data_IF_419731951207
#
_entry.id   IF_419731951207
#
_cell.length_a   1.000
_cell.length_b   1.000
_cell.length_c   1.000
_cell.angle_alpha   90.00
_cell.angle_beta   90.00
_cell.angle_gamma   90.00
#
_symmetry.space_group_name_H-M   'P 1'
#
loop_
_entity.id
_entity.type
_entity.pdbx_description
1 polymer ?
#
# COMPACT_ATOMS: atom_id res chain seq x y z
N UNK A 1 0.85 7.95 -64.46
CA UNK A 1 -0.36 7.96 -63.44
C UNK A 1 -0.14 6.64 -62.46
N UNK A 2 0.93 7.06 -61.20
CA UNK A 2 0.90 5.96 -60.51
C UNK A 2 0.56 7.04 -59.07
N UNK A 3 -0.76 5.74 -58.31
CA UNK A 3 -1.16 6.18 -57.23
C UNK A 3 -0.58 6.96 -56.13
N UNK A 4 -0.88 8.37 -55.59
CA UNK A 4 -0.26 8.96 -54.65
C UNK A 4 -0.78 8.87 -52.85
N UNK A 5 -1.85 7.90 -53.44
CA UNK A 5 -2.87 7.32 -52.13
C UNK A 5 -1.95 6.34 -50.85
N UNK A 6 -0.95 5.73 -51.47
CA UNK A 6 -0.34 5.33 -50.42
C UNK A 6 0.68 5.39 -49.82
N UNK A 7 1.38 6.57 -50.13
CA UNK A 7 2.37 7.02 -49.02
C UNK A 7 1.80 7.75 -47.97
N UNK A 8 0.66 8.33 -47.96
CA UNK A 8 0.28 9.08 -46.53
C UNK A 8 -0.07 7.74 -45.62
N UNK A 9 -0.28 6.89 -45.80
CA UNK A 9 -0.44 5.49 -44.75
C UNK A 9 0.21 4.97 -44.04
N UNK A 10 1.87 4.98 -44.43
CA UNK A 10 2.92 4.57 -43.89
C UNK A 10 3.42 5.68 -42.73
N UNK A 11 3.31 7.03 -43.30
CA UNK A 11 3.80 7.61 -42.37
C UNK A 11 3.31 8.48 -40.91
N UNK A 12 2.08 8.06 -41.05
CA UNK A 12 1.79 7.84 -39.40
C UNK A 12 1.76 6.49 -38.97
N UNK A 13 3.01 5.94 -38.79
CA UNK A 13 3.60 4.76 -38.24
C UNK A 13 4.96 4.82 -37.44
N UNK A 14 5.48 6.36 -37.22
CA UNK A 14 6.93 6.66 -36.99
C UNK A 14 6.91 7.88 -35.99
N UNK A 15 5.76 8.06 -35.20
CA UNK A 15 5.68 9.15 -33.89
C UNK A 15 5.68 8.26 -32.61
N UNK A 16 7.23 7.51 -32.87
CA UNK A 16 7.29 6.94 -31.59
C UNK A 16 7.67 8.26 -30.58
N UNK A 17 6.64 8.45 -29.51
CA UNK A 17 7.27 9.69 -28.61
C UNK A 17 8.54 9.27 -28.49
N UNK A 18 9.78 9.11 -28.68
CA UNK A 18 11.40 9.45 -27.74
C UNK A 18 10.84 10.69 -26.94
N UNK A 19 10.01 10.43 -26.11
CA UNK A 19 10.14 11.25 -24.90
C UNK A 19 11.82 11.64 -24.24
N UNK A 20 12.79 12.21 -24.61
CA UNK A 20 13.52 12.49 -23.82
C UNK A 20 13.57 13.26 -22.46
N UNK A 21 12.86 12.25 -21.55
CA UNK A 21 12.72 13.52 -20.39
C UNK A 21 13.63 12.96 -19.59
N UNK A 22 14.43 14.57 -19.26
CA UNK A 22 15.24 15.06 -18.68
C UNK A 22 16.12 14.42 -17.56
N UNK A 23 15.76 12.84 -16.93
CA UNK A 23 15.34 12.58 -15.42
C UNK A 23 16.92 12.71 -15.34
N UNK A 24 17.33 12.42 -14.03
CA UNK A 24 18.74 12.41 -13.28
C UNK A 24 18.84 10.62 -13.65
N UNK A 25 20.18 10.58 -13.87
CA UNK A 25 20.46 9.67 -14.35
C UNK A 25 21.12 8.66 -13.07
N UNK A 26 20.60 7.18 -12.86
CA UNK A 26 20.65 6.35 -11.82
C UNK A 26 22.12 6.51 -11.21
N UNK A 27 21.82 6.19 -9.73
CA UNK A 27 22.99 6.37 -8.93
C UNK A 27 23.23 5.02 -8.67
N UNK A 28 24.49 4.97 -8.49
CA UNK A 28 25.16 3.43 -8.11
C UNK A 28 24.51 2.26 -7.31
N UNK A 29 24.00 3.24 -5.96
CA UNK A 29 23.26 2.32 -4.90
C UNK A 29 21.44 2.53 -4.84
N UNK A 30 21.38 2.87 -5.79
CA UNK A 30 19.67 3.50 -6.43
C UNK A 30 19.49 3.09 -7.86
N UNK A 31 19.46 1.77 -8.26
CA UNK A 31 19.87 0.94 -9.40
C UNK A 31 17.86 0.91 -10.42
N UNK A 32 16.93 1.38 -9.75
CA UNK A 32 15.49 1.14 -9.52
C UNK A 32 15.63 2.62 -10.74
N UNK A 33 15.01 1.96 -12.03
CA UNK A 33 14.67 3.26 -12.90
C UNK A 33 13.31 3.39 -13.29
N UNK A 34 12.50 2.61 -12.53
CA UNK A 34 10.80 2.75 -12.90
C UNK A 34 9.93 2.49 -11.87
N UNK A 35 9.10 2.24 -11.24
CA UNK A 35 7.62 1.12 -10.67
C UNK A 35 6.42 1.48 -11.16
N UNK A 36 5.71 0.25 -11.43
CA UNK A 36 4.36 0.05 -11.65
C UNK A 36 4.09 0.02 -10.42
N UNK A 37 3.01 1.01 -10.21
CA UNK A 37 1.65 0.87 -9.18
C UNK A 37 0.67 0.14 -9.70
N UNK A 38 0.06 -0.81 -8.92
CA UNK A 38 -1.52 -1.47 -9.71
C UNK A 38 -2.16 -0.85 -8.68
N UNK A 39 -3.16 -0.09 -8.93
CA UNK A 39 -5.11 -0.27 -8.25
C UNK A 39 -5.58 -1.13 -8.41
N UNK A 40 -6.65 -2.18 -7.57
CA UNK A 40 -7.34 -3.05 -7.89
C UNK A 40 -8.95 -2.18 -7.56
N UNK A 41 -10.01 -2.67 -7.86
CA UNK A 41 -10.99 -2.57 -7.32
C UNK A 41 -11.75 -2.54 -5.87
N UNK A 42 -12.16 -1.53 -5.49
CA UNK A 42 -12.80 -1.28 -4.24
C UNK A 42 -13.61 -2.66 -3.42
N UNK A 43 -13.30 -3.50 -2.23
CA UNK A 43 -14.40 -4.36 -2.10
C UNK A 43 -15.81 -3.28 -1.82
N UNK A 44 -16.58 -3.47 -2.51
CA UNK A 44 -18.15 -2.71 -2.14
C UNK A 44 -18.52 -3.42 -0.84
N UNK A 45 -18.29 -2.60 0.20
CA UNK A 45 -19.16 -3.04 1.77
C UNK A 45 -20.20 -2.49 1.23
N UNK A 46 -21.20 -3.17 1.05
CA UNK A 46 -22.29 -3.19 1.44
C UNK A 46 -22.93 -3.23 3.04
N UNK A 47 -23.35 -1.43 2.88
CA UNK A 47 -23.70 -1.02 3.92
C UNK A 47 -24.58 -1.87 4.86
N UNK A 48 -24.31 -2.84 6.11
CA UNK A 48 -25.67 -3.12 7.02
C UNK A 48 -26.58 -1.99 6.85
N UNK A 49 -27.56 -2.58 6.27
CA UNK A 49 -28.69 -1.81 6.82
C UNK A 49 -29.51 -2.33 8.24
N UNK A 50 -28.47 -1.77 9.25
CA UNK A 50 -28.94 -2.14 10.39
C UNK A 50 -30.22 -1.03 10.91
N UNK A 51 -31.65 -2.20 10.65
CA UNK A 51 -32.86 -1.85 11.11
C UNK A 51 -33.09 -0.86 12.17
N UNK A 52 -33.71 -0.66 12.22
CA UNK A 52 -34.37 0.89 12.87
C UNK A 52 -35.84 -0.24 13.09
N UNK A 53 -34.72 -0.80 14.40
CA UNK A 53 -35.94 -1.27 15.57
C UNK A 53 -36.32 -0.38 16.29
N UNK A 54 -37.86 -0.17 16.24
CA UNK A 54 -38.39 1.11 16.71
C UNK A 54 -38.50 0.60 18.32
N UNK A 55 -38.04 1.08 19.34
CA UNK A 55 -38.58 1.16 20.85
C UNK A 55 -39.50 1.75 21.28
N UNK A 56 -40.76 0.78 21.15
CA UNK A 56 -41.70 1.65 21.68
C UNK A 56 -41.81 1.93 23.23
N UNK A 57 -41.66 3.57 23.42
CA UNK A 57 -42.63 3.76 25.01
C UNK A 57 -43.71 3.71 25.53
N UNK A 58 -42.90 2.95 26.67
CA UNK A 58 -43.69 2.02 27.93
C UNK A 58 -43.75 2.72 29.10
N UNK A 59 -45.01 3.60 29.74
CA UNK A 59 -45.43 4.61 30.58
C UNK A 59 -44.66 4.41 32.12
N UNK A 60 -44.29 5.44 32.27
CA UNK A 60 -44.24 5.92 33.94
C UNK A 60 -45.75 5.25 34.89
N UNK A 61 -45.40 5.10 36.22
CA UNK A 61 -46.26 5.68 36.90
C UNK A 61 -46.26 4.19 38.17
N UNK A 62 -45.61 5.12 39.47
CA UNK A 62 -46.67 4.53 40.39
C UNK A 62 -45.73 3.75 41.85
N UNK A 63 -45.16 4.76 42.86
CA UNK A 63 -45.19 5.32 43.91
C UNK A 63 -45.50 4.06 45.07
N UNK A 64 -44.12 3.90 46.75
CA UNK A 64 -44.48 4.44 47.78
C UNK A 64 -43.50 3.63 48.54
N UNK A 65 -42.94 4.46 49.41
CA UNK A 65 -42.65 4.58 51.11
C UNK A 65 -42.22 2.98 51.91
N UNK A 66 -40.96 3.22 52.34
CA UNK A 66 -40.90 2.37 53.51
C UNK A 66 -38.99 2.85 54.16
N UNK A 67 -38.92 3.44 55.25
CA UNK A 67 -38.54 3.63 56.28
C UNK A 67 -37.34 2.75 56.86
N UNK A 68 -36.15 2.93 57.70
CA UNK A 68 -35.95 2.40 58.51
C UNK A 68 -34.50 2.81 58.70
N UNK A 69 -34.04 3.40 60.16
CA UNK A 69 -32.88 4.05 60.37
C UNK A 69 -31.81 2.34 61.07
N UNK A 70 -30.51 3.36 60.78
CA UNK A 70 -29.20 2.83 61.75
C UNK A 70 -28.93 0.69 61.59
N UNK A 71 -27.55 0.91 61.43
CA UNK A 71 -26.32 0.51 62.46
C UNK A 71 -25.39 0.08 61.12
N UNK A 72 -24.36 0.37 62.03
CA UNK A 72 -22.75 0.43 61.38
C UNK A 72 -22.48 -1.28 62.29
N UNK A 73 -22.12 -1.87 61.05
CA UNK A 73 -21.53 -3.31 61.09
C UNK A 73 -20.61 -3.40 59.64
N UNK A 74 -19.53 -3.29 60.16
CA UNK A 74 -17.48 -3.37 59.30
C UNK A 74 -18.37 -5.09 58.57
N UNK A 75 -18.96 -4.96 57.00
CA UNK A 75 -18.93 -6.04 56.21
C UNK A 75 -18.23 -5.47 54.97
N UNK A 76 -16.75 -5.77 54.42
CA UNK A 76 -16.52 -5.58 53.28
C UNK A 76 -17.21 -6.23 52.02
N UNK A 77 -18.13 -5.65 51.76
CA UNK A 77 -18.84 -6.26 50.40
C UNK A 77 -17.69 -6.04 49.89
N UNK A 78 -16.60 -7.67 48.98
CA UNK A 78 -16.18 -7.49 47.50
C UNK A 78 -17.13 -7.24 47.03
N UNK A 79 -17.20 -5.76 46.27
CA UNK A 79 -17.88 -5.24 44.53
C UNK A 79 -16.63 -5.92 44.06
N UNK A 80 -17.24 -6.81 43.52
CA UNK A 80 -17.02 -7.49 41.84
C UNK A 80 -17.13 -6.44 41.19
N UNK A 81 -15.60 -6.70 40.70
CA UNK A 81 -14.94 -5.25 39.71
C UNK A 81 -15.67 -6.01 38.65
N UNK A 82 -16.81 -5.59 38.42
CA UNK A 82 -17.02 -5.45 36.74
C UNK A 82 -15.63 -5.15 36.03
N UNK A 83 -14.97 -5.88 35.03
CA UNK A 83 -13.77 -5.65 34.89
C UNK A 83 -14.81 -5.00 33.27
N UNK A 84 -15.16 -3.91 33.16
CA UNK A 84 -15.36 -3.30 31.75
C UNK A 84 -13.41 -3.07 31.58
N UNK A 85 -12.97 -3.95 31.24
CA UNK A 85 -11.92 -4.05 29.77
C UNK A 85 -12.37 -2.98 29.04
N UNK A 86 -11.42 -2.35 29.23
CA UNK A 86 -11.09 -0.95 27.77
C UNK A 86 -10.84 -1.99 26.62
N UNK A 87 -12.07 -2.26 26.14
CA UNK A 87 -12.81 -2.88 24.65
C UNK A 87 -11.51 -1.74 23.57
N UNK A 88 -9.88 -1.80 23.66
CA UNK A 88 -9.20 -1.33 22.85
C UNK A 88 -9.69 -1.64 21.37
N UNK A 89 -10.94 0.01 20.82
CA UNK A 89 -11.19 -0.32 19.52
C UNK A 89 -10.12 -0.56 18.66
N UNK A 90 -9.32 -1.38 18.49
CA UNK A 90 -7.68 -0.34 17.95
C UNK A 90 -7.69 -1.80 17.29
N UNK A 91 -7.92 -2.45 16.82
CA UNK A 91 -7.67 -4.10 16.65
C UNK A 91 -8.89 -4.52 15.11
N UNK A 92 -9.57 -3.76 14.71
CA UNK A 92 -10.35 -3.66 13.48
C UNK A 92 -9.89 -3.96 12.52
N UNK A 93 -9.41 -5.75 12.21
CA UNK A 93 -8.52 -5.93 11.34
C UNK A 93 -9.72 -5.02 10.11
N UNK A 94 -8.60 -4.18 9.10
CA UNK A 94 -9.26 -3.01 8.22
C UNK A 94 -10.21 -4.19 7.00
N UNK A 95 -10.99 -4.60 7.56
CA UNK A 95 -11.34 -5.04 6.12
C UNK A 95 -10.66 -4.63 5.02
N UNK A 96 -9.95 -5.47 3.99
CA UNK A 96 -9.37 -4.86 2.65
C UNK A 96 -10.06 -4.28 1.98
N UNK A 97 -9.67 -2.60 2.17
CA UNK A 97 -10.45 -2.13 1.49
C UNK A 97 -10.72 -2.30 -0.41
N UNK A 98 -9.86 -3.31 -0.86
CA UNK A 98 -9.66 -3.76 -2.59
C UNK A 98 -9.62 -5.28 -2.44
N UNK A 99 -10.08 -5.69 -3.71
CA UNK A 99 -10.30 -7.08 -3.75
C UNK A 99 -8.87 -7.50 -4.68
N UNK A 100 -7.71 -7.62 -4.13
CA UNK A 100 -6.58 -8.22 -4.49
C UNK A 100 -6.67 -9.83 -5.54
N UNK A 101 -7.75 -10.65 -5.72
CA UNK A 101 -8.02 -11.58 -6.10
C UNK A 101 -8.28 -11.07 -7.41
N UNK A 102 -8.81 -9.83 -7.82
CA UNK A 102 -9.24 -9.16 -9.33
C UNK A 102 -8.06 -8.84 -10.46
N UNK A 103 -8.35 -9.11 -11.38
CA UNK A 103 -6.91 -7.99 -12.08
C UNK A 103 -6.98 -6.52 -11.52
N UNK A 104 -5.92 -6.14 -11.91
CA UNK A 104 -5.68 -4.47 -11.41
C UNK A 104 -6.57 -3.57 -12.60
N UNK A 105 -7.64 -3.10 -12.21
CA UNK A 105 -8.45 -1.94 -12.73
C UNK A 105 -7.37 -0.67 -13.32
N UNK A 106 -6.36 -0.60 -12.80
CA UNK A 106 -5.15 0.47 -13.45
C UNK A 106 -3.61 -0.04 -13.11
N UNK A 107 -2.87 0.37 -14.09
CA UNK A 107 -1.54 0.36 -14.12
C UNK A 107 -0.94 1.86 -14.14
N UNK A 108 -0.16 2.22 -13.47
CA UNK A 108 0.80 3.39 -13.37
C UNK A 108 2.04 3.41 -13.09
N UNK A 109 2.69 3.87 -14.29
CA UNK A 109 4.17 3.38 -14.32
C UNK A 109 5.15 5.17 -14.30
N UNK A 110 6.01 5.15 -13.30
CA UNK A 110 6.34 6.20 -12.47
C UNK A 110 7.90 5.88 -13.33
N UNK A 111 8.42 7.00 -13.89
CA UNK A 111 10.04 6.58 -14.07
C UNK A 111 10.80 7.39 -12.67
N UNK A 112 11.62 6.78 -12.02
CA UNK A 112 12.52 7.52 -10.95
C UNK A 112 13.90 8.10 -11.71
N UNK A 113 14.56 7.45 -12.68
CA UNK A 113 16.36 7.45 -13.06
C UNK A 113 15.89 7.20 -14.53
N UNK A 114 16.72 7.28 -15.26
CA UNK A 114 17.27 7.08 -16.32
C UNK A 114 18.33 6.39 -16.02
N UNK A 115 18.31 5.08 -16.91
CA UNK A 115 19.62 4.23 -17.16
C UNK A 115 21.14 5.08 -17.67
N UNK A 116 22.60 4.71 -17.56
CA UNK A 116 23.55 5.00 -18.27
C UNK A 116 23.43 4.53 -19.49
N UNK A 117 24.05 5.28 -20.32
CA UNK A 117 24.04 5.22 -22.28
C UNK A 117 24.00 3.79 -22.61
N UNK A 118 24.52 2.51 -21.60
CA UNK A 118 24.95 1.49 -22.21
C UNK A 118 23.62 0.33 -21.40
N UNK A 119 22.93 0.96 -20.34
CA UNK A 119 21.75 0.41 -19.86
C UNK A 119 19.91 0.48 -20.48
N UNK A 120 19.17 -0.30 -20.56
CA UNK A 120 17.81 0.07 -20.37
C UNK A 120 17.29 -0.21 -19.32
N UNK A 121 16.16 0.94 -18.90
CA UNK A 121 15.30 0.39 -17.80
C UNK A 121 14.36 -1.48 -18.55
N UNK A 122 14.87 -1.82 -16.55
CA UNK A 122 13.85 -3.70 -17.27
C UNK A 122 12.34 -3.27 -17.58
N UNK A 123 11.63 -4.25 -18.43
CA UNK A 123 10.42 -4.19 -18.79
C UNK A 123 10.08 -5.07 -17.36
N UNK A 124 8.63 -4.30 -17.28
CA UNK A 124 8.06 -5.14 -15.90
C UNK A 124 7.31 -6.51 -15.95
N UNK A 125 7.57 -7.32 -17.41
CA UNK A 125 6.93 -8.05 -17.29
C UNK A 125 8.46 -9.32 -17.19
N UNK A 126 9.72 -8.63 -17.43
CA UNK A 126 10.74 -9.56 -17.55
C UNK A 126 11.47 -9.87 -15.53
N UNK A 127 11.28 -11.37 -15.49
CA UNK A 127 11.66 -11.44 -14.01
C UNK A 127 13.08 -11.25 -13.61
N UNK A 128 13.95 -11.23 -15.05
CA UNK A 128 15.17 -11.14 -14.24
C UNK A 128 15.57 -9.64 -13.72
N UNK A 129 15.27 -8.76 -14.15
CA UNK A 129 15.12 -7.05 -14.11
C UNK A 129 13.72 -6.46 -13.07
N UNK A 130 13.22 -7.18 -12.84
CA UNK A 130 11.92 -6.69 -12.11
C UNK A 130 12.04 -7.14 -10.90
N UNK A 131 11.19 -6.64 -9.72
CA UNK A 131 11.37 -7.34 -7.99
C UNK A 131 9.77 -6.58 -7.92
N UNK A 132 8.72 -7.76 -7.50
CA UNK A 132 7.69 -7.05 -6.72
C UNK A 132 7.97 -7.61 -5.39
N UNK A 133 7.39 -6.35 -4.72
CA UNK A 133 7.47 -6.15 -3.20
C UNK A 133 5.95 -6.44 -2.68
N UNK A 134 4.57 -6.54 -3.88
CA UNK A 134 3.54 -6.41 -3.50
C UNK A 134 2.93 -6.91 -4.50
N UNK A 135 1.36 -7.47 -4.45
CA UNK A 135 0.55 -7.14 -5.13
C UNK A 135 0.33 -6.07 -6.06
N UNK A 136 0.65 -4.47 -5.39
CA UNK A 136 0.56 -3.22 -5.67
C UNK A 136 1.50 -2.90 -6.30
N UNK A 137 2.60 -2.79 -6.36
CA UNK A 137 4.44 -2.36 -6.60
C UNK A 137 5.15 -3.57 -7.05
N UNK A 138 5.43 -3.08 -8.37
CA UNK A 138 6.69 -3.62 -9.06
C UNK A 138 7.57 -2.36 -9.66
N UNK A 139 9.13 -3.14 -9.37
CA UNK A 139 10.10 -2.43 -10.11
C UNK A 139 10.80 -2.98 -10.73
N UNK A 140 11.24 -1.65 -11.28
CA UNK A 140 12.18 -2.21 -12.38
C UNK A 140 13.54 -1.74 -12.43
N UNK A 141 14.65 -2.62 -12.79
CA UNK A 141 15.86 -2.33 -12.76
C UNK A 141 16.85 -2.22 -13.79
N UNK A 142 17.51 -1.26 -13.84
CA UNK A 142 18.59 -1.18 -15.42
C UNK A 142 19.26 -2.07 -15.61
N UNK A 143 19.89 -2.94 -14.39
CA UNK A 143 20.67 -4.41 -14.31
C UNK A 143 19.82 -5.34 -14.16
N UNK A 144 20.00 -6.75 -14.20
CA UNK A 144 19.57 -8.05 -14.21
C UNK A 144 19.69 -7.72 -12.26
N UNK A 145 19.14 -8.30 -11.73
CA UNK A 145 18.73 -8.11 -10.00
C UNK A 145 20.07 -9.31 -9.38
N UNK A 146 20.53 -10.40 -9.97
CA UNK A 146 21.76 -10.75 -9.51
C UNK A 146 23.16 -10.26 -9.72
N UNK A 147 23.20 -9.22 -10.72
CA UNK A 147 24.34 -8.24 -10.78
C UNK A 147 24.01 -6.83 -9.65
N UNK A 148 22.88 -6.54 -9.11
CA UNK A 148 22.52 -5.61 -8.21
C UNK A 148 22.62 -6.23 -7.37
N UNK A 149 22.05 -6.94 -6.49
CA UNK A 149 22.44 -7.81 -5.27
C UNK A 149 22.91 -8.74 -5.17
N UNK A 150 24.20 -8.63 -4.56
CA UNK A 150 25.32 -9.54 -4.15
C UNK A 150 24.87 -9.69 -2.69
N UNK A 151 24.11 -9.43 -2.16
CA UNK A 151 23.49 -10.06 -0.75
C UNK A 151 22.57 -10.30 -0.73
N UNK A 152 21.95 -11.43 0.15
CA UNK A 152 20.64 -11.98 0.10
C UNK A 152 19.96 -11.44 1.56
N UNK A 153 18.98 -11.04 1.56
CA UNK A 153 18.02 -9.99 2.82
C UNK A 153 18.03 -11.27 4.01
N UNK A 154 18.35 -10.93 5.03
CA UNK A 154 18.69 -11.54 6.14
C UNK A 154 17.80 -10.90 7.68
N UNK A 155 16.87 -11.26 7.58
CA UNK A 155 15.35 -10.94 9.12
C UNK A 155 15.62 -9.15 8.61
N UNK A 156 14.66 -9.09 9.65
CA UNK A 156 14.37 -7.75 10.00
C UNK A 156 14.97 -6.46 9.59
N UNK A 157 16.79 -6.84 9.70
CA UNK A 157 17.75 -5.51 9.57
C UNK A 157 17.72 -5.10 7.97
N UNK A 158 17.09 -6.11 6.91
CA UNK A 158 17.17 -5.97 6.11
C UNK A 158 15.94 -5.63 5.05
N UNK A 159 15.95 -4.16 5.41
CA UNK A 159 14.60 -3.57 4.74
C UNK A 159 14.70 -2.93 3.66
N UNK A 160 13.23 -3.07 1.97
CA UNK A 160 13.17 -2.76 1.07
C UNK A 160 12.29 -1.92 1.22
N UNK A 161 12.48 -0.59 0.80
CA UNK A 161 11.43 0.92 0.91
C UNK A 161 11.60 1.68 -0.09
N UNK A 162 10.11 1.87 -0.64
CA UNK A 162 9.40 2.57 -1.54
C UNK A 162 9.27 4.16 -0.95
N UNK A 163 9.64 5.08 -1.20
CA UNK A 163 9.86 6.17 -0.93
C UNK A 163 8.80 7.39 -1.88
N UNK A 164 7.63 7.90 -1.47
CA UNK A 164 6.61 8.49 -2.20
C UNK A 164 5.93 9.51 -1.87
N UNK A 165 4.85 9.54 -2.93
CA UNK A 165 3.29 10.19 -2.19
C UNK A 165 2.41 9.44 -1.48
N UNK A 166 1.74 9.78 -0.65
CA UNK A 166 0.66 9.08 -0.28
C UNK A 166 -0.98 9.29 -1.07
N UNK A 167 -2.13 8.60 -1.08
CA UNK A 167 -3.09 8.98 -1.23
C UNK A 167 -3.71 9.72 0.10
N UNK A 168 -3.94 10.53 0.00
CA UNK A 168 -4.57 11.34 1.13
C UNK A 168 -5.63 10.89 1.51
N UNK A 169 -6.64 10.17 0.12
CA UNK A 169 -7.83 9.57 1.24
C UNK A 169 -8.10 8.25 1.65
N UNK A 170 -7.35 7.76 1.45
CA UNK A 170 -7.32 6.81 2.04
C UNK A 170 -6.01 5.77 2.74
N UNK A 171 -5.21 7.06 2.64
CA UNK A 171 -4.07 7.03 3.95
C UNK A 171 -3.42 5.65 3.45
N UNK A 172 -3.35 4.65 2.55
CA UNK A 172 -2.88 3.20 2.59
C UNK A 172 -2.18 2.63 1.51
N UNK A 173 -2.47 4.19 0.86
CA UNK A 173 -1.68 3.43 -1.07
C UNK A 173 -0.32 4.28 -1.42
N UNK A 174 0.47 4.40 -2.32
CA UNK A 174 1.29 5.31 -3.12
C UNK A 174 0.84 5.70 -4.23
N UNK A 175 0.52 6.98 -4.44
CA UNK A 175 -0.02 7.66 -5.95
C UNK A 175 1.13 8.05 -6.92
N UNK A 176 2.36 8.14 -6.11
CA UNK A 176 3.37 8.53 -6.46
C UNK A 176 4.93 7.75 -6.47
N UNK A 177 5.77 7.85 -6.90
CA UNK A 177 7.42 7.28 -6.14
C UNK A 177 7.98 8.22 -7.19
N UNK A 178 8.94 8.57 -5.80
CA UNK A 178 10.47 9.42 -5.62
C UNK A 178 11.59 8.30 -5.69
N UNK A 179 11.50 7.26 -4.93
CA UNK A 179 12.82 7.13 -4.83
C UNK A 179 12.31 5.29 -4.23
N UNK A 180 13.49 4.62 -4.14
CA UNK A 180 13.65 3.25 -3.69
C UNK A 180 14.55 3.11 -2.71
N UNK A 181 14.87 2.26 -1.84
CA UNK A 181 16.16 1.78 -1.22
C UNK A 181 16.07 0.24 -1.21
N UNK A 182 16.81 -0.51 -1.63
CA UNK A 182 16.79 -1.65 -1.38
C UNK A 182 18.32 -2.46 -2.19
N UNK A 183 18.50 -2.93 -0.76
CA UNK A 183 20.06 -3.48 -1.29
C UNK A 183 20.45 -4.74 -1.02
N UNK A 184 19.38 -5.83 -1.42
CA UNK A 184 19.40 -6.65 -0.97
C UNK A 184 18.13 -7.42 -1.62
N UNK A 185 18.87 -8.80 -2.00
CA UNK A 185 17.47 -10.18 -2.70
C UNK A 185 16.76 -10.77 -1.54
N UNK A 186 15.62 -10.94 -1.91
CA UNK A 186 14.65 -12.15 -1.43
C UNK A 186 14.69 -13.23 -1.47
N UNK A 187 15.39 -14.16 -1.50
CA UNK A 187 15.39 -15.34 -2.53
C UNK A 187 14.08 -16.08 -2.41
N UNK A 188 13.11 -16.03 -1.36
CA UNK A 188 11.43 -16.49 -1.56
C UNK A 188 10.89 -15.84 -2.38
N UNK A 189 11.29 -14.34 -2.96
CA UNK A 189 10.30 -13.49 -3.84
C UNK A 189 9.50 -13.00 -2.20
N UNK A 190 9.30 -13.89 -1.36
CA UNK A 190 7.86 -13.06 -0.64
C UNK A 190 8.39 -11.95 0.34
N UNK A 191 7.34 -10.57 0.07
CA UNK A 191 7.81 -9.53 0.87
C UNK A 191 6.43 -9.50 2.35
N UNK A 192 6.83 -9.18 2.99
CA UNK A 192 5.87 -8.47 3.79
C UNK A 192 5.47 -6.96 3.74
N UNK A 193 4.76 -6.51 3.82
CA UNK A 193 4.41 -5.01 3.75
C UNK A 193 4.63 -4.75 5.63
N UNK A 194 5.41 -3.56 6.06
CA UNK A 194 5.49 -3.02 7.52
C UNK A 194 4.92 -1.72 7.62
N UNK A 195 4.65 -1.23 8.71
CA UNK A 195 3.90 0.35 8.84
C UNK A 195 4.29 1.55 8.32
N UNK A 196 3.49 2.45 7.47
CA UNK A 196 4.08 3.29 6.21
C UNK A 196 4.64 4.53 7.44
N UNK A 197 6.03 4.75 7.55
CA UNK A 197 6.42 5.55 8.05
C UNK A 197 6.75 7.23 7.21
N UNK A 198 6.08 8.44 8.02
CA UNK A 198 6.88 9.35 7.61
C UNK A 198 8.31 9.84 6.82
N UNK A 199 8.48 10.25 5.77
CA UNK A 199 9.59 10.61 5.04
C UNK A 199 9.55 12.06 4.42
N UNK A 200 11.09 12.66 4.53
CA UNK A 200 11.36 13.78 4.44
C UNK A 200 10.52 14.58 3.47
N UNK A 201 10.15 15.68 3.36
CA UNK A 201 9.30 16.70 2.36
C UNK A 201 7.76 16.11 1.67
N UNK A 202 7.34 15.59 3.07
CA UNK A 202 5.85 15.24 2.71
C UNK A 202 5.44 14.09 1.90
N UNK A 203 7.09 12.87 2.08
CA UNK A 203 6.34 12.16 1.74
C UNK A 203 6.28 10.63 2.96
N UNK A 204 6.27 9.36 2.36
CA UNK A 204 6.26 8.48 2.87
C UNK A 204 7.02 6.99 2.42
N UNK A 205 7.55 6.58 3.29
CA UNK A 205 8.36 5.10 3.16
C UNK A 205 7.42 4.08 3.85
N UNK A 206 7.34 3.26 2.22
CA UNK A 206 6.71 1.53 2.18
C UNK A 206 7.45 0.82 2.57
N UNK A 207 8.20 0.40 4.08
CA UNK A 207 8.77 -0.64 4.30
C UNK A 207 8.78 -1.77 3.93
N UNK A 208 9.06 -2.68 4.18
CA UNK A 208 9.20 -4.36 3.33
C UNK A 208 10.07 -5.11 3.62
N UNK A 209 9.94 -6.28 4.46
CA UNK A 209 10.59 -7.29 4.86
C UNK A 209 10.44 -8.60 4.40
N UNK A 210 11.89 -9.15 4.24
CA UNK A 210 11.50 -10.69 3.37
C UNK A 210 11.54 -11.42 4.33
N UNK A 211 10.62 -12.63 4.10
CA UNK A 211 10.26 -13.81 4.44
C UNK A 211 10.71 -15.10 4.48
#
# INVERSE_FOLDING_TARGET
MINTCHIILTLNLLIIFVSSNNYQKCRNYQQACAVELMKFPELVNDERDDIKEGHNEINDEGVSEGSGENNDDDKLHFVPMTMSFPIYDEFVPTTPTYDYSMEPVQKVQHQICSCLDDEECGKFDSIEQTLELSNHIRIAFCRPLDKIFHVKCKGMRSLARVIGRLDMETGDRLVHVNDTLIFCRCESNKWIRMMIEPWINDMFSFSYICI
#
